data_IF_364679576991
#
_entry.id   IF_364679576991
#
_cell.length_a   1.000
_cell.length_b   1.000
_cell.length_c   1.000
_cell.angle_alpha   90.00
_cell.angle_beta   90.00
_cell.angle_gamma   90.00
#
_symmetry.space_group_name_H-M   'P 1'
#
loop_
_entity.id
_entity.type
_entity.pdbx_description
1 polymer ?
#
# COMPACT_ATOMS: atom_id res chain seq x y z
N UNK A 1 -65.42 -15.10 46.84
CA UNK A 1 -65.44 -16.18 45.91
C UNK A 1 -65.85 -15.31 44.59
N UNK A 2 -64.67 -14.81 44.08
CA UNK A 2 -64.86 -14.03 42.59
C UNK A 2 -64.26 -12.76 42.71
N UNK A 3 -63.64 -11.96 43.41
CA UNK A 3 -62.34 -11.44 43.60
C UNK A 3 -61.44 -12.25 42.16
N UNK A 4 -60.93 -11.52 41.49
CA UNK A 4 -59.62 -11.85 40.47
C UNK A 4 -60.19 -12.46 39.30
N UNK A 5 -60.57 -11.39 37.84
CA UNK A 5 -60.26 -11.79 36.87
C UNK A 5 -60.36 -10.59 36.03
N UNK A 6 -59.71 -9.12 36.14
CA UNK A 6 -59.90 -8.01 35.05
C UNK A 6 -59.14 -7.06 35.91
N UNK A 7 -57.74 -7.64 36.16
CA UNK A 7 -56.79 -6.14 36.11
C UNK A 7 -55.99 -6.76 34.59
N UNK A 8 -55.34 -6.47 34.17
CA UNK A 8 -54.75 -6.25 32.78
C UNK A 8 -55.22 -6.48 31.31
N UNK A 9 -55.24 -5.12 31.04
CA UNK A 9 -55.36 -4.40 30.00
C UNK A 9 -55.39 -2.36 30.24
N UNK A 10 -54.19 -1.92 29.36
CA UNK A 10 -54.16 -0.61 29.07
C UNK A 10 -53.80 0.00 29.68
N UNK A 11 -52.57 0.34 30.83
CA UNK A 11 -51.59 1.34 30.84
C UNK A 11 -50.56 1.35 29.74
N UNK A 12 -50.75 2.21 28.71
CA UNK A 12 -49.89 2.80 27.84
C UNK A 12 -48.47 3.30 28.63
N UNK A 13 -47.29 2.61 28.35
CA UNK A 13 -45.59 3.01 28.53
C UNK A 13 -45.00 4.14 27.37
N UNK A 14 -44.53 5.02 27.36
CA UNK A 14 -44.11 5.63 26.21
C UNK A 14 -42.34 4.96 25.94
N UNK A 15 -42.29 5.13 24.72
CA UNK A 15 -41.43 3.98 23.89
C UNK A 15 -39.79 4.44 24.99
N UNK A 16 -38.71 3.35 25.46
CA UNK A 16 -38.13 3.68 25.92
C UNK A 16 -36.88 3.66 24.66
N UNK A 17 -35.84 4.29 24.84
CA UNK A 17 -34.61 4.52 24.61
C UNK A 17 -33.62 3.23 24.07
N UNK A 18 -33.76 2.82 22.78
CA UNK A 18 -32.95 1.83 22.47
C UNK A 18 -31.76 1.80 22.60
N UNK A 19 -30.81 0.86 23.38
CA UNK A 19 -29.48 0.71 23.34
C UNK A 19 -28.87 0.82 22.09
N UNK A 20 -28.01 1.15 21.87
CA UNK A 20 -27.37 0.93 20.92
C UNK A 20 -26.97 -0.42 20.45
N UNK A 21 -27.14 -1.37 19.44
CA UNK A 21 -26.59 -2.58 19.33
C UNK A 21 -24.91 -2.34 19.08
N UNK A 22 -24.65 -2.96 20.19
CA UNK A 22 -22.96 -3.49 20.24
C UNK A 22 -22.82 -4.76 19.05
N UNK A 23 -22.82 -4.24 18.00
CA UNK A 23 -22.13 -5.10 16.33
C UNK A 23 -21.10 -5.54 17.00
N UNK A 24 -21.23 -6.46 17.95
CA UNK A 24 -19.78 -7.64 17.73
C UNK A 24 -19.97 -8.54 16.44
N UNK A 25 -18.73 -8.57 16.34
CA UNK A 25 -18.00 -9.06 14.83
C UNK A 25 -18.59 -10.55 14.40
N UNK A 26 -19.62 -10.60 13.99
CA UNK A 26 -20.28 -11.88 13.20
C UNK A 26 -19.06 -13.21 13.30
N UNK A 27 -19.29 -14.15 13.67
CA UNK A 27 -18.40 -15.72 13.49
C UNK A 27 -18.52 -15.75 12.17
N UNK A 28 -17.42 -16.27 11.17
CA UNK A 28 -17.78 -16.79 10.16
C UNK A 28 -17.18 -16.12 8.74
N UNK A 29 -16.75 -15.26 8.56
CA UNK A 29 -16.26 -14.27 7.53
C UNK A 29 -14.46 -14.69 7.58
N UNK A 30 -14.49 -15.40 6.77
CA UNK A 30 -12.68 -15.61 6.47
C UNK A 30 -12.36 -13.89 6.51
N UNK A 31 -11.60 -14.02 7.00
CA UNK A 31 -10.81 -12.63 7.52
C UNK A 31 -9.77 -12.52 6.75
N UNK A 32 -10.13 -12.26 6.03
CA UNK A 32 -9.13 -11.58 4.30
C UNK A 32 -7.91 -10.87 5.36
N UNK A 33 -6.91 -11.23 5.16
CA UNK A 33 -5.86 -11.29 5.70
C UNK A 33 -5.27 -9.85 5.35
N UNK A 34 -5.61 -9.13 4.34
CA UNK A 34 -5.14 -7.89 3.53
C UNK A 34 -6.43 -7.08 3.15
N UNK A 35 -6.71 -5.95 3.96
CA UNK A 35 -7.97 -5.42 3.73
C UNK A 35 -8.09 -4.59 2.50
N UNK A 36 -6.74 -4.24 1.64
CA UNK A 36 -6.25 -3.23 0.43
C UNK A 36 -6.63 -4.18 -0.73
N UNK A 37 -7.42 -3.37 -1.69
CA UNK A 37 -7.46 -4.61 -3.17
C UNK A 37 -6.22 -3.96 -3.90
N UNK A 38 -6.73 -3.50 -4.43
CA UNK A 38 -5.59 -2.34 -6.23
C UNK A 38 -5.10 -1.13 -5.54
N UNK A 39 -3.92 -1.12 -5.80
CA UNK A 39 -2.97 -0.19 -5.31
C UNK A 39 -2.88 0.80 -6.71
N UNK A 40 -3.08 2.05 -6.44
CA UNK A 40 -2.57 3.12 -7.41
C UNK A 40 -2.07 4.19 -6.93
N UNK A 41 -0.79 4.47 -7.83
CA UNK A 41 -0.14 5.87 -7.56
C UNK A 41 0.37 6.53 -8.55
N UNK A 42 0.13 7.75 -9.02
CA UNK A 42 1.26 8.93 -9.82
C UNK A 42 1.25 9.67 -9.45
N UNK A 43 3.18 9.97 -10.03
CA UNK A 43 3.56 10.85 -9.68
C UNK A 43 4.65 11.47 -10.71
N UNK A 44 4.57 13.15 -11.02
CA UNK A 44 4.12 13.52 -12.22
C UNK A 44 5.18 14.95 -11.77
N UNK A 45 6.16 15.16 -12.79
CA UNK A 45 7.01 16.09 -12.86
C UNK A 45 7.26 16.85 -14.39
N UNK A 46 8.12 17.79 -14.38
CA UNK A 46 8.36 18.29 -15.64
C UNK A 46 9.34 16.87 -16.25
N UNK A 47 10.32 16.66 -15.61
CA UNK A 47 11.65 15.79 -15.64
C UNK A 47 10.78 14.18 -16.01
N UNK A 48 10.13 13.88 -15.15
CA UNK A 48 9.72 12.37 -15.55
C UNK A 48 8.30 11.91 -14.78
N UNK A 49 7.24 11.19 -15.22
CA UNK A 49 6.31 10.40 -14.99
C UNK A 49 6.32 9.52 -14.49
N UNK A 50 5.65 8.74 -13.77
CA UNK A 50 5.41 7.66 -13.17
C UNK A 50 4.19 7.29 -12.43
N UNK A 51 3.58 6.35 -13.42
CA UNK A 51 2.78 5.22 -12.71
C UNK A 51 2.53 3.71 -12.18
N UNK A 52 1.94 3.47 -11.41
CA UNK A 52 2.47 2.65 -10.76
C UNK A 52 0.85 1.97 -10.22
N UNK A 53 0.70 0.26 -10.45
CA UNK A 53 -0.58 -0.46 -9.86
C UNK A 53 0.35 -1.48 -9.44
N UNK A 54 -0.76 -1.57 -8.39
CA UNK A 54 -0.18 -3.21 -7.38
C UNK A 54 -1.34 -3.65 -7.10
N UNK A 55 -1.35 -5.00 -7.73
CA UNK A 55 -2.37 -6.22 -6.94
C UNK A 55 -2.09 -6.96 -5.73
N UNK A 56 -2.86 -7.35 -4.93
CA UNK A 56 -2.31 -7.81 -4.18
C UNK A 56 -3.66 -9.99 -3.79
N UNK A 57 -2.40 -10.48 -4.07
CA UNK A 57 -3.55 -11.92 -4.40
C UNK A 57 -3.38 -13.20 -2.82
N UNK A 58 -4.71 -13.16 -1.59
CA UNK A 58 -4.26 -13.89 -0.43
C UNK A 58 -5.03 -15.29 -1.31
N UNK A 59 -3.68 -16.47 -1.18
CA UNK A 59 -4.15 -17.54 -1.58
C UNK A 59 -4.44 -18.54 -0.23
N UNK A 60 -4.80 -17.64 0.71
CA UNK A 60 -5.67 -18.57 1.72
C UNK A 60 -5.12 -19.42 2.71
N UNK A 61 -4.19 -20.14 2.44
CA UNK A 61 -2.64 -21.06 3.02
C UNK A 61 -2.25 -20.20 3.83
N UNK A 62 -1.93 -19.10 3.92
CA UNK A 62 -1.08 -18.07 4.87
C UNK A 62 0.20 -17.30 4.02
N UNK A 63 0.27 -17.23 2.59
CA UNK A 63 0.81 -16.98 1.97
C UNK A 63 -0.22 -15.77 0.82
N UNK A 64 0.99 -14.70 0.44
CA UNK A 64 0.18 -13.54 -0.24
C UNK A 64 1.11 -13.16 -1.55
N UNK A 65 0.87 -13.35 -2.52
CA UNK A 65 1.52 -12.24 -3.77
C UNK A 65 0.56 -11.04 -3.85
N UNK A 66 2.19 -9.85 -3.97
CA UNK A 66 1.76 -8.98 -4.47
C UNK A 66 2.59 -8.48 -5.62
N UNK A 67 1.80 -8.11 -6.71
CA UNK A 67 2.10 -8.13 -7.99
C UNK A 67 2.45 -6.15 -8.44
N UNK A 68 3.24 -5.71 -8.92
CA UNK A 68 3.37 -4.09 -8.91
C UNK A 68 3.77 -4.49 -10.57
N UNK A 69 3.13 -3.55 -11.22
CA UNK A 69 3.78 -2.92 -12.37
C UNK A 69 3.82 -1.36 -12.61
N UNK A 70 4.80 -0.99 -13.03
CA UNK A 70 4.76 0.55 -12.45
C UNK A 70 5.48 1.18 -14.58
N UNK A 71 5.23 2.02 -14.80
CA UNK A 71 5.57 2.69 -16.15
C UNK A 71 6.34 4.17 -15.73
N UNK A 72 7.29 4.31 -16.04
CA UNK A 72 8.11 5.64 -16.05
C UNK A 72 8.26 6.29 -17.11
N UNK A 73 8.19 7.51 -17.71
CA UNK A 73 8.86 8.44 -18.80
C UNK A 73 9.32 9.53 -18.40
N UNK A 74 10.71 9.58 -18.93
CA UNK A 74 11.47 11.31 -18.84
C UNK A 74 13.08 10.31 -17.92
N UNK A 75 13.50 11.04 -17.01
CA UNK A 75 15.39 11.24 -16.27
C UNK A 75 15.10 11.16 -15.20
N UNK A 76 15.23 10.00 -14.91
CA UNK A 76 15.30 9.51 -13.43
C UNK A 76 15.28 8.43 -12.92
N UNK A 77 15.52 8.05 -11.50
CA UNK A 77 15.60 6.57 -10.93
C UNK A 77 14.66 6.20 -10.43
N UNK A 78 13.60 5.21 -9.84
CA UNK A 78 12.61 5.11 -9.41
C UNK A 78 12.95 3.58 -8.79
N UNK A 79 12.15 3.47 -7.52
CA UNK A 79 12.24 1.62 -7.72
C UNK A 79 10.91 1.62 -6.54
N UNK A 80 10.04 0.89 -6.35
CA UNK A 80 8.83 0.36 -5.72
C UNK A 80 8.98 -1.25 -4.73
N UNK A 81 9.32 -1.13 -3.78
CA UNK A 81 9.41 -1.96 -2.84
C UNK A 81 8.41 -2.35 -1.67
N UNK A 82 8.25 -3.67 -1.12
CA UNK A 82 7.32 -3.91 0.14
C UNK A 82 8.53 -3.65 1.19
N UNK A 83 8.39 -3.37 2.43
CA UNK A 83 9.41 -2.90 3.43
C UNK A 83 8.20 -3.54 4.86
N UNK A 84 8.94 -3.56 5.78
CA UNK A 84 8.46 -3.40 6.94
C UNK A 84 7.71 -1.93 7.33
N UNK A 85 6.82 -1.96 8.46
CA UNK A 85 6.28 -0.26 8.94
C UNK A 85 7.75 0.30 9.62
N UNK A 86 8.40 -0.58 10.36
CA UNK A 86 9.77 -0.22 11.02
C UNK A 86 10.67 0.61 9.94
N UNK A 87 10.42 0.51 8.45
CA UNK A 87 11.60 0.99 7.76
C UNK A 87 11.23 2.67 7.40
N UNK A 88 12.38 3.63 7.97
CA UNK A 88 11.98 4.91 7.87
C UNK A 88 12.33 5.13 6.70
N UNK A 89 11.66 6.58 6.04
CA UNK A 89 11.32 7.38 5.34
C UNK A 89 12.65 8.59 5.45
N UNK A 90 13.94 8.04 4.07
CA UNK A 90 14.86 8.92 4.28
C UNK A 90 15.87 9.11 3.37
N UNK A 91 16.18 10.16 2.79
CA UNK A 91 17.01 9.98 1.53
C UNK A 91 17.88 9.98 1.77
N UNK A 92 18.97 9.37 2.61
CA UNK A 92 19.84 8.93 2.72
C UNK A 92 20.54 7.46 2.00
N UNK A 93 21.56 7.60 1.23
CA UNK A 93 21.81 6.05 0.83
C UNK A 93 22.56 5.28 1.29
N UNK A 94 23.34 5.79 1.85
CA UNK A 94 24.63 4.98 2.90
C UNK A 94 23.85 4.15 4.42
N UNK A 95 23.01 5.06 4.75
CA UNK A 95 22.49 4.35 5.73
C UNK A 95 21.24 3.28 5.05
N UNK A 96 21.02 3.14 4.29
CA UNK A 96 19.73 1.77 3.27
C UNK A 96 20.50 1.17 3.59
N UNK A 97 21.04 0.69 2.82
CA UNK A 97 22.31 -0.15 2.73
C UNK A 97 22.45 -1.15 3.71
N UNK A 98 22.96 -0.81 4.88
CA UNK A 98 23.24 -1.25 6.28
C UNK A 98 21.53 -1.64 7.09
N UNK A 99 20.61 -1.07 6.69
CA UNK A 99 19.68 -1.60 7.49
C UNK A 99 19.10 -2.09 6.72
N UNK A 100 19.25 -2.06 5.15
CA UNK A 100 18.19 -3.50 4.27
C UNK A 100 18.80 -4.77 4.47
N UNK A 101 20.83 -4.97 4.47
CA UNK A 101 20.95 -6.45 5.08
C UNK A 101 20.14 -6.60 6.75
N UNK A 102 19.85 -5.78 7.54
CA UNK A 102 19.46 -6.44 8.72
C UNK A 102 18.11 -6.60 9.18
N UNK A 103 17.14 -5.96 8.09
CA UNK A 103 15.58 -5.87 7.81
C UNK A 103 15.57 -7.18 7.17
N UNK A 104 16.36 -7.56 6.27
CA UNK A 104 15.85 -8.76 5.31
C UNK A 104 15.88 -9.82 5.91
N UNK A 105 16.51 -10.69 6.99
CA UNK A 105 16.53 -11.65 7.71
C UNK A 105 14.97 -11.87 8.74
N UNK A 106 14.09 -10.58 8.27
CA UNK A 106 13.27 -10.49 9.49
C UNK A 106 11.92 -9.90 8.66
N UNK A 107 11.67 -9.63 7.65
CA UNK A 107 11.16 -9.22 6.35
C UNK A 107 10.91 -10.96 5.59
N UNK A 108 9.41 -11.28 5.89
CA UNK A 108 8.97 -12.27 4.86
C UNK A 108 8.41 -12.29 4.15
N UNK A 109 8.78 -11.01 2.77
CA UNK A 109 8.68 -10.94 1.42
C UNK A 109 9.98 -10.75 1.02
N UNK A 110 9.40 -11.80 0.13
CA UNK A 110 10.59 -11.68 -1.34
C UNK A 110 10.18 -11.39 -2.78
N UNK A 111 11.25 -11.14 -3.43
CA UNK A 111 10.81 -10.49 -5.14
C UNK A 111 11.21 -12.59 -5.63
N UNK A 112 10.03 -12.65 -6.31
CA UNK A 112 10.12 -14.09 -6.73
C UNK A 112 10.69 -13.65 -8.40
N UNK A 113 10.15 -12.77 -9.26
CA UNK A 113 10.37 -12.89 -10.71
C UNK A 113 10.14 -11.12 -10.27
N UNK A 114 11.16 -10.65 -11.33
CA UNK A 114 11.11 -9.21 -11.81
C UNK A 114 11.34 -9.38 -13.00
N UNK A 115 10.95 -8.70 -14.06
CA UNK A 115 11.20 -7.76 -15.60
C UNK A 115 11.24 -6.25 -15.51
N UNK A 116 12.13 -5.92 -16.28
CA UNK A 116 12.18 -4.53 -16.73
C UNK A 116 12.69 -4.14 -17.64
N UNK A 117 11.70 -3.58 -18.73
CA UNK A 117 11.93 -3.18 -20.20
C UNK A 117 12.32 -1.74 -19.96
N UNK A 118 13.51 -1.48 -20.40
CA UNK A 118 13.90 -0.04 -20.75
C UNK A 118 13.94 -0.01 -22.27
N UNK A 119 13.31 1.40 -22.96
CA UNK A 119 13.65 2.20 -23.85
C UNK A 119 14.04 3.15 -23.99
N UNK A 120 15.06 3.86 -24.54
CA UNK A 120 15.44 5.09 -24.74
C UNK A 120 15.18 5.90 -26.04
N UNK A 121 14.02 6.85 -26.09
CA UNK A 121 14.11 7.50 -27.49
C UNK A 121 14.56 8.52 -27.65
N UNK A 122 15.70 8.86 -28.49
CA UNK A 122 16.54 10.44 -28.68
C UNK A 122 15.89 10.86 -30.13
N UNK A 123 15.71 12.11 -29.86
CA UNK A 123 15.12 13.00 -30.85
C UNK A 123 15.77 14.94 -31.09
N UNK A 124 15.37 15.35 -31.73
CA UNK A 124 15.70 16.93 -31.66
C UNK A 124 14.82 17.53 -30.38
N UNK A 125 15.18 18.18 -30.33
CA UNK A 125 14.24 18.94 -28.84
C UNK A 125 13.66 19.83 -29.52
N UNK A 126 12.09 20.17 -29.10
CA UNK A 126 10.81 20.48 -29.75
C UNK A 126 11.24 22.19 -29.78
N UNK A 127 11.94 23.11 -28.90
CA UNK A 127 12.34 24.42 -28.49
C UNK A 127 14.31 24.44 -29.25
N UNK A 128 14.57 23.96 -29.55
CA UNK A 128 16.03 23.91 -29.56
C UNK A 128 16.45 22.81 -30.98
N UNK A 129 16.51 22.89 -32.36
CA UNK A 129 16.59 21.90 -32.81
C UNK A 129 17.94 21.28 -33.35
N UNK A 130 18.89 22.61 -32.46
CA UNK A 130 20.69 22.11 -32.56
C UNK A 130 20.91 20.68 -31.82
N UNK A 131 19.62 20.62 -30.67
CA UNK A 131 19.89 19.90 -29.81
C UNK A 131 19.56 18.58 -29.95
N UNK A 132 19.58 17.46 -29.13
CA UNK A 132 19.29 16.56 -29.22
C UNK A 132 18.78 16.32 -27.73
N UNK A 133 17.32 15.59 -27.44
CA UNK A 133 16.57 15.18 -26.50
C UNK A 133 16.47 13.93 -26.56
N UNK A 134 16.42 13.39 -25.10
CA UNK A 134 16.59 11.64 -24.96
C UNK A 134 14.93 11.72 -23.72
N UNK A 135 14.28 10.85 -24.08
CA UNK A 135 13.47 10.70 -23.24
C UNK A 135 13.59 8.82 -23.32
N UNK A 136 13.79 8.48 -21.51
CA UNK A 136 13.80 6.85 -21.08
C UNK A 136 12.04 6.98 -21.13
N UNK A 137 11.53 5.74 -21.53
CA UNK A 137 10.51 4.97 -20.88
C UNK A 137 11.13 3.56 -20.19
N UNK A 138 10.57 3.16 -18.93
CA UNK A 138 10.50 2.08 -18.50
C UNK A 138 8.97 1.54 -18.22
N UNK A 139 9.48 0.30 -18.45
CA UNK A 139 8.29 -0.35 -18.38
C UNK A 139 8.34 -1.83 -17.15
N UNK A 140 8.53 -1.74 -16.27
CA UNK A 140 8.62 -2.74 -14.75
C UNK A 140 7.51 -3.86 -14.20
N UNK A 141 7.76 -5.00 -13.85
CA UNK A 141 6.79 -5.99 -13.21
C UNK A 141 7.46 -6.46 -12.71
N UNK A 142 7.29 -6.39 -11.25
CA UNK A 142 7.90 -7.18 -10.03
C UNK A 142 6.36 -8.10 -9.21
N UNK A 143 7.09 -9.47 -9.06
CA UNK A 143 6.29 -10.06 -8.63
C UNK A 143 6.84 -10.97 -6.94
N UNK A 144 6.48 -10.18 -5.70
CA UNK A 144 6.40 -10.32 -4.09
C UNK A 144 5.73 -11.50 -3.77
N UNK A 145 6.80 -12.52 -3.17
CA UNK A 145 5.63 -13.86 -1.92
C UNK A 145 6.19 -13.19 -0.72
N UNK A 146 5.35 -13.17 -0.19
CA UNK A 146 4.85 -13.11 1.68
C UNK A 146 4.06 -14.23 1.77
N UNK A 147 5.15 -14.30 3.69
CA UNK A 147 4.97 -15.99 4.20
C UNK A 147 4.11 -15.77 5.08
N UNK A 148 3.32 -16.07 6.23
CA UNK A 148 3.56 -15.82 7.42
C UNK A 148 4.35 -16.32 8.09
N UNK A 149 5.00 -15.61 9.61
CA UNK A 149 3.77 -14.47 9.88
C UNK A 149 4.21 -12.82 9.63
N UNK A 150 3.67 -12.15 8.87
CA UNK A 150 3.31 -10.99 9.01
C UNK A 150 2.03 -10.13 9.26
N UNK A 151 2.03 -8.84 9.63
CA UNK A 151 1.41 -8.16 10.50
C UNK A 151 0.57 -6.99 9.42
N UNK A 152 1.85 -6.24 8.98
CA UNK A 152 1.68 -4.81 8.27
C UNK A 152 3.07 -5.24 7.28
N UNK A 153 2.22 -5.15 6.45
CA UNK A 153 2.89 -4.16 4.75
C UNK A 153 3.02 -3.25 3.95
N UNK A 154 4.19 -2.47 3.82
CA UNK A 154 3.79 -1.18 3.21
C UNK A 154 4.71 -1.12 1.85
N UNK A 155 3.98 -0.32 1.08
CA UNK A 155 4.64 -0.11 -0.21
C UNK A 155 5.95 1.05 -0.07
N UNK A 156 7.35 1.12 -0.57
CA UNK A 156 7.90 1.94 -0.46
C UNK A 156 8.27 2.08 -1.79
N UNK A 157 8.06 3.72 -1.87
CA UNK A 157 8.30 4.18 -3.04
C UNK A 157 9.35 5.52 -3.10
N UNK A 158 10.08 5.07 -3.84
CA UNK A 158 11.34 6.67 -4.64
C UNK A 158 11.39 7.18 -5.62
N UNK A 159 11.15 7.95 -5.45
CA UNK A 159 10.96 8.68 -7.23
C UNK A 159 12.42 9.72 -7.19
N UNK A 160 13.25 9.79 -8.17
CA UNK A 160 14.10 10.55 -8.18
C UNK A 160 14.86 10.99 -9.33
N UNK A 161 13.68 12.29 -9.68
CA UNK A 161 14.37 13.29 -10.88
C UNK A 161 15.33 14.07 -10.83
N UNK A 162 15.34 14.67 -11.83
CA UNK A 162 16.71 15.85 -12.08
C UNK A 162 15.85 17.15 -11.74
N UNK A 163 14.62 17.03 -11.50
CA UNK A 163 13.59 18.24 -10.96
C UNK A 163 13.24 18.32 -9.70
N UNK A 164 12.85 16.91 -9.03
CA UNK A 164 12.51 16.74 -8.02
C UNK A 164 12.90 15.66 -7.34
N UNK A 165 12.89 15.48 -6.24
CA UNK A 165 12.72 13.95 -5.20
C UNK A 165 11.85 14.01 -4.10
N UNK A 166 11.19 12.40 -4.11
CA UNK A 166 10.18 12.37 -3.64
C UNK A 166 10.74 10.71 -3.00
N UNK A 167 10.37 10.34 -1.56
CA UNK A 167 10.32 9.47 -0.83
C UNK A 167 8.72 8.85 0.00
N UNK A 168 7.98 7.81 -0.48
CA UNK A 168 6.61 7.55 -0.06
C UNK A 168 6.69 6.06 0.33
N UNK A 169 6.01 6.41 1.87
CA UNK A 169 6.09 5.06 2.28
C UNK A 169 4.39 5.11 3.25
N UNK A 170 3.83 3.94 2.38
CA UNK A 170 2.34 3.67 2.15
C UNK A 170 1.88 2.35 2.94
N UNK A 171 1.45 2.19 4.17
CA UNK A 171 1.33 0.73 4.86
C UNK A 171 -0.58 0.95 4.93
N UNK A 172 -1.68 0.43 3.94
CA UNK A 172 -2.75 0.28 3.70
C UNK A 172 -3.53 -0.19 5.31
N UNK A 173 -3.18 -1.41 5.57
CA UNK A 173 -3.36 -2.12 6.93
C UNK A 173 -2.93 -1.82 7.75
N UNK A 174 -2.57 -0.24 7.95
CA UNK A 174 -1.44 -0.33 9.64
C UNK A 174 -2.56 -0.17 10.77
N UNK A 175 -3.35 0.66 10.56
CA UNK A 175 -4.76 0.87 11.50
C UNK A 175 -5.49 -0.41 11.88
N UNK A 176 -5.22 -1.57 10.82
CA UNK A 176 -5.98 -2.50 11.44
C UNK A 176 -5.41 -3.63 12.12
N UNK A 177 -4.28 -3.69 12.25
CA UNK A 177 -3.47 -4.63 12.77
C UNK A 177 -2.59 -3.72 14.01
N UNK A 178 -2.28 -2.07 14.40
CA UNK A 178 -1.76 -1.82 15.02
C UNK A 178 -2.99 -0.80 15.81
N UNK A 179 -2.32 -0.54 17.12
CA UNK A 179 -3.39 0.47 17.76
C UNK A 179 -2.72 1.41 18.39
N UNK A 180 -1.71 1.69 17.88
CA UNK A 180 -0.97 2.87 18.02
C UNK A 180 -1.15 3.97 16.83
N UNK A 181 -0.88 4.72 16.90
CA UNK A 181 -1.71 6.00 15.48
C UNK A 181 -0.58 6.08 14.57
N UNK A 182 -0.71 5.72 13.18
CA UNK A 182 0.25 5.94 12.01
C UNK A 182 0.17 7.85 12.03
N UNK A 183 1.98 7.94 12.65
CA UNK A 183 2.40 9.38 12.15
C UNK A 183 3.38 9.18 10.96
N UNK A 184 2.93 9.54 9.84
CA UNK A 184 3.34 9.63 8.57
C UNK A 184 4.74 10.74 8.75
N UNK A 185 5.78 10.01 8.92
CA UNK A 185 6.86 10.95 8.78
C UNK A 185 7.17 10.97 7.91
N UNK A 186 7.22 12.42 7.34
CA UNK A 186 7.45 12.87 5.67
C UNK A 186 7.08 14.51 5.82
#
# INVERSE_FOLDING_TARGET
>A
LWDILENLSEREQPPQPRAPRDSGPAPGKLKKVFGWGDFYSNIKTVKLNLLITGKVVDHGNGTVNVFFQHNSTGQGNISVSLVPPTKAVEFDLEQQIFIEAKESKIFNCRVEHERVDRARKTSLCTFDPAKTCSQEHTRSHVAWACSKPFKVICIYITFYSTDYRLMQKVCPDYNYHSDVPYFPSG
#
